data_IF_992764103516
#
_entry.id   IF_992764103516
#
_cell.length_a   1.000
_cell.length_b   1.000
_cell.length_c   1.000
_cell.angle_alpha   90.00
_cell.angle_beta   90.00
_cell.angle_gamma   90.00
#
_symmetry.space_group_name_H-M   'P 1'
#
loop_
_entity.id
_entity.type
_entity.pdbx_description
1 polymer ?
#
# COMPACT_ATOMS: atom_id res chain seq x y z
N UNK A 1 -25.59 -61.46 -30.27
CA UNK A 1 -23.94 -61.44 -30.57
C UNK A 1 -24.44 -60.27 -29.12
N UNK A 2 -24.36 -60.68 -27.77
CA UNK A 2 -23.98 -59.75 -26.64
C UNK A 2 -22.53 -58.58 -26.78
N UNK A 3 -23.13 -57.59 -26.43
CA UNK A 3 -22.37 -56.03 -26.37
C UNK A 3 -21.85 -55.55 -25.23
N UNK A 4 -20.53 -55.47 -24.46
CA UNK A 4 -19.96 -55.75 -23.13
C UNK A 4 -20.24 -54.30 -23.28
N UNK A 5 -20.95 -53.84 -21.67
CA UNK A 5 -21.15 -52.36 -21.46
C UNK A 5 -19.98 -52.19 -20.30
N UNK A 6 -18.91 -52.67 -20.38
CA UNK A 6 -17.96 -51.92 -19.11
C UNK A 6 -17.67 -50.74 -19.54
N UNK A 7 -17.48 -49.38 -18.62
CA UNK A 7 -17.32 -48.08 -18.73
C UNK A 7 -16.04 -47.68 -18.54
N UNK A 8 -14.89 -46.79 -19.49
CA UNK A 8 -13.98 -46.86 -19.90
C UNK A 8 -13.46 -45.84 -18.59
N UNK A 9 -12.80 -46.10 -17.39
CA UNK A 9 -12.24 -45.04 -16.43
C UNK A 9 -11.32 -44.40 -17.12
N UNK A 10 -11.30 -43.04 -17.15
CA UNK A 10 -10.65 -42.06 -18.01
C UNK A 10 -9.42 -41.76 -16.59
N UNK A 11 -8.19 -41.91 -16.86
CA UNK A 11 -6.84 -41.50 -16.18
C UNK A 11 -7.28 -40.13 -15.55
N UNK A 12 -6.94 -39.76 -14.17
CA UNK A 12 -7.18 -38.46 -13.41
C UNK A 12 -5.38 -37.35 -13.82
N UNK A 13 -5.82 -36.06 -14.13
CA UNK A 13 -4.99 -35.07 -14.41
C UNK A 13 -3.88 -35.32 -12.91
N UNK A 14 -2.36 -35.83 -13.62
CA UNK A 14 -1.30 -35.31 -12.47
C UNK A 14 -0.96 -34.10 -12.64
N UNK A 15 -0.83 -33.52 -11.08
CA UNK A 15 -0.36 -32.48 -11.31
C UNK A 15 1.00 -32.09 -11.10
N UNK A 16 1.61 -30.73 -11.86
CA UNK A 16 2.39 -30.21 -12.71
C UNK A 16 3.61 -30.87 -11.19
N UNK A 17 4.62 -31.25 -11.98
CA UNK A 17 5.59 -31.55 -10.58
C UNK A 17 6.49 -29.99 -11.23
N UNK A 18 7.21 -29.38 -9.86
CA UNK A 18 7.96 -28.14 -10.20
C UNK A 18 9.21 -29.05 -10.26
N UNK A 19 10.17 -29.14 -11.55
CA UNK A 19 11.24 -29.44 -11.18
C UNK A 19 12.09 -28.23 -11.26
N UNK A 20 12.26 -27.72 -9.96
CA UNK A 20 13.55 -26.84 -10.50
C UNK A 20 14.81 -27.03 -9.90
N UNK A 21 15.66 -27.63 -10.75
CA UNK A 21 16.92 -27.48 -10.96
C UNK A 21 17.89 -26.73 -10.25
N UNK A 22 18.15 -26.85 -8.96
CA UNK A 22 19.28 -26.46 -8.45
C UNK A 22 20.38 -27.67 -7.64
N UNK A 23 21.23 -27.28 -8.36
CA UNK A 23 22.55 -28.03 -7.56
C UNK A 23 22.54 -27.53 -6.27
N UNK A 24 21.91 -28.37 -5.10
CA UNK A 24 21.95 -27.93 -3.71
C UNK A 24 21.53 -29.31 -3.05
N UNK A 25 22.19 -29.44 -1.53
CA UNK A 25 21.70 -30.64 -0.63
C UNK A 25 20.63 -31.10 -0.64
N UNK A 26 20.51 -32.36 -1.31
CA UNK A 26 19.22 -33.46 -1.24
C UNK A 26 19.00 -33.89 0.18
N UNK A 27 17.56 -33.14 0.37
CA UNK A 27 16.37 -33.92 1.40
C UNK A 27 15.65 -34.72 1.10
N UNK A 28 15.63 -35.41 2.22
CA UNK A 28 14.55 -36.38 2.27
C UNK A 28 13.57 -36.37 3.21
N UNK A 29 12.09 -35.83 2.62
CA UNK A 29 11.08 -35.83 3.90
C UNK A 29 10.53 -37.37 4.05
N UNK A 30 10.81 -37.38 5.56
CA UNK A 30 9.50 -39.15 5.92
C UNK A 30 8.48 -38.36 6.56
N UNK A 31 7.41 -38.94 5.90
CA UNK A 31 5.75 -39.02 6.11
C UNK A 31 5.74 -40.02 7.85
N UNK A 32 5.38 -39.90 8.72
CA UNK A 32 5.04 -40.62 9.32
C UNK A 32 4.14 -41.07 9.34
N UNK A 33 3.82 -42.68 9.20
CA UNK A 33 3.06 -43.35 9.06
C UNK A 33 2.71 -44.32 10.47
N UNK A 34 1.45 -44.58 11.33
CA UNK A 34 1.57 -45.71 12.00
C UNK A 34 0.23 -46.33 11.27
N UNK A 35 0.08 -47.57 11.30
CA UNK A 35 -0.37 -48.63 11.85
C UNK A 35 -1.52 -49.12 12.67
N UNK A 36 -2.78 -48.93 12.53
CA UNK A 36 -3.49 -49.48 13.97
C UNK A 36 -4.54 -50.48 13.25
N UNK A 37 -4.59 -51.70 13.46
CA UNK A 37 -5.67 -52.67 13.79
C UNK A 37 -7.07 -52.19 14.77
N UNK A 38 -7.55 -51.76 14.02
CA UNK A 38 -8.86 -51.99 14.75
C UNK A 38 -10.23 -52.61 13.89
N UNK A 39 -10.89 -53.43 14.73
CA UNK A 39 -11.82 -54.74 14.39
C UNK A 39 -13.39 -54.06 14.61
N UNK A 40 -14.36 -53.92 13.53
CA UNK A 40 -15.62 -53.92 13.41
C UNK A 40 -17.07 -53.66 14.50
N UNK A 41 -16.93 -52.13 14.72
CA UNK A 41 -18.37 -52.44 15.31
C UNK A 41 -19.14 -51.18 14.66
N UNK A 42 -20.73 -52.04 13.90
CA UNK A 42 -21.47 -51.17 13.47
C UNK A 42 -22.26 -50.31 14.86
N UNK A 43 -22.24 -49.16 14.90
CA UNK A 43 -23.96 -47.98 15.05
C UNK A 43 -23.90 -46.69 14.71
N UNK A 44 -25.59 -46.68 14.13
CA UNK A 44 -26.10 -45.52 13.70
C UNK A 44 -26.18 -44.47 14.22
N UNK A 45 -25.61 -42.86 13.72
CA UNK A 45 -26.07 -41.98 14.05
C UNK A 45 -25.69 -40.75 12.88
N UNK A 46 -25.97 -40.23 11.96
CA UNK A 46 -25.50 -39.31 11.00
C UNK A 46 -25.37 -37.60 11.76
N UNK A 47 -23.94 -37.51 12.39
CA UNK A 47 -23.89 -36.05 12.27
C UNK A 47 -22.73 -35.70 11.40
N UNK A 48 -22.87 -34.91 11.09
CA UNK A 48 -21.52 -34.76 10.23
C UNK A 48 -20.77 -34.34 10.98
N UNK A 49 -19.43 -35.63 11.10
CA UNK A 49 -18.32 -35.61 11.69
C UNK A 49 -16.99 -35.10 10.88
N UNK A 50 -16.82 -33.76 11.38
CA UNK A 50 -15.22 -33.73 11.23
C UNK A 50 -14.13 -34.74 11.64
N UNK A 51 -13.55 -35.25 11.22
CA UNK A 51 -12.60 -36.04 11.16
C UNK A 51 -11.89 -36.46 12.64
N UNK A 52 -12.08 -36.96 13.65
CA UNK A 52 -11.55 -37.37 15.24
C UNK A 52 -9.95 -36.84 15.05
N UNK A 53 -8.94 -36.79 14.04
CA UNK A 53 -7.76 -36.73 13.86
C UNK A 53 -7.34 -35.65 13.83
N UNK A 54 -8.41 -34.50 13.21
CA UNK A 54 -7.68 -33.38 12.36
C UNK A 54 -8.69 -32.43 14.55
N UNK A 55 -9.34 -32.87 14.84
CA UNK A 55 -9.57 -31.92 16.00
C UNK A 55 -8.27 -32.39 17.30
N UNK A 56 -8.06 -33.71 17.05
CA UNK A 56 -6.37 -34.14 18.55
C UNK A 56 -5.93 -32.86 17.95
N UNK A 57 -5.58 -32.96 16.19
CA UNK A 57 -4.34 -32.49 15.81
C UNK A 57 -4.31 -30.94 16.17
N UNK A 58 -5.20 -30.25 16.51
CA UNK A 58 -5.70 -28.98 16.60
C UNK A 58 -5.33 -28.40 17.56
N UNK A 59 -6.01 -29.10 18.61
CA UNK A 59 -6.11 -29.22 20.19
C UNK A 59 -4.33 -29.55 20.65
N UNK A 60 -3.15 -30.35 19.82
CA UNK A 60 -2.03 -30.66 20.00
C UNK A 60 -1.26 -28.94 19.75
N UNK A 61 -1.70 -28.87 18.97
CA UNK A 61 -0.99 -27.69 18.08
C UNK A 61 -1.27 -26.40 18.78
N UNK A 62 -2.29 -26.43 19.30
CA UNK A 62 -3.00 -25.43 20.41
C UNK A 62 -1.95 -25.30 22.27
N UNK A 63 -1.81 -26.82 22.66
CA UNK A 63 -0.93 -27.01 23.90
C UNK A 63 0.54 -26.88 23.44
N UNK A 64 0.71 -26.86 22.35
CA UNK A 64 2.39 -26.78 21.90
C UNK A 64 2.54 -25.75 21.63
N UNK A 65 1.71 -24.38 21.10
CA UNK A 65 2.13 -22.84 20.51
C UNK A 65 1.39 -22.61 22.75
N UNK A 66 1.19 -22.78 23.33
CA UNK A 66 1.27 -21.90 24.56
C UNK A 66 1.95 -21.83 25.24
N UNK A 67 3.62 -22.63 25.23
CA UNK A 67 4.31 -22.32 25.43
C UNK A 67 5.12 -20.94 24.91
N UNK A 68 5.74 -20.03 25.01
CA UNK A 68 5.97 -18.61 24.43
C UNK A 68 7.49 -19.37 23.74
N UNK A 69 8.52 -19.37 24.47
CA UNK A 69 9.69 -19.89 23.46
C UNK A 69 9.27 -21.36 22.39
N UNK A 70 8.64 -22.09 22.47
CA UNK A 70 7.84 -22.40 21.21
C UNK A 70 7.08 -21.94 20.08
N UNK A 71 6.46 -21.05 20.44
CA UNK A 71 5.24 -20.20 19.93
C UNK A 71 6.56 -19.09 19.07
N UNK A 72 7.47 -18.79 20.04
CA UNK A 72 8.85 -17.92 19.15
C UNK A 72 9.61 -18.66 17.83
N UNK A 73 9.24 -19.69 18.46
CA UNK A 73 10.42 -21.08 17.29
C UNK A 73 10.06 -21.25 16.19
N UNK A 74 8.29 -21.97 16.68
CA UNK A 74 7.43 -21.74 15.67
C UNK A 74 7.36 -20.51 14.47
N UNK A 75 7.00 -19.54 14.78
CA UNK A 75 6.73 -17.98 14.08
C UNK A 75 8.73 -17.92 13.48
N UNK A 76 9.78 -17.95 13.94
CA UNK A 76 10.94 -17.40 13.14
C UNK A 76 11.33 -18.80 12.18
N UNK A 77 10.69 -19.89 12.13
CA UNK A 77 10.82 -20.73 11.29
C UNK A 77 10.01 -20.60 10.04
N UNK A 78 8.57 -20.21 10.33
CA UNK A 78 7.44 -19.76 9.27
C UNK A 78 8.24 -18.67 8.52
N UNK A 79 8.69 -17.85 9.54
CA UNK A 79 9.54 -16.43 8.57
C UNK A 79 10.67 -16.86 7.66
N UNK A 80 11.35 -17.42 8.16
CA UNK A 80 12.78 -17.72 7.69
C UNK A 80 12.73 -19.08 5.92
N UNK A 81 11.52 -19.49 6.27
CA UNK A 81 11.18 -20.77 5.13
C UNK A 81 12.10 -21.84 4.74
N UNK A 82 13.31 -22.07 5.74
CA UNK A 82 14.25 -23.22 5.07
C UNK A 82 14.64 -23.99 6.19
N UNK A 83 14.86 -24.98 6.25
CA UNK A 83 15.75 -25.98 7.33
C UNK A 83 15.94 -25.54 8.28
N UNK A 84 16.20 -25.60 9.39
CA UNK A 84 16.75 -25.27 10.89
C UNK A 84 17.31 -26.49 11.44
N UNK A 85 18.73 -26.28 12.33
CA UNK A 85 18.59 -27.59 12.82
C UNK A 85 18.94 -27.01 14.29
N UNK A 86 18.30 -27.81 15.27
CA UNK A 86 18.57 -27.46 16.93
C UNK A 86 19.49 -26.95 17.23
N UNK A 87 20.72 -27.04 16.90
CA UNK A 87 22.05 -26.03 17.16
C UNK A 87 21.75 -24.80 16.60
N UNK A 88 21.25 -24.51 15.35
CA UNK A 88 20.77 -22.96 14.72
C UNK A 88 19.29 -22.70 15.55
N UNK A 89 18.48 -23.53 15.98
CA UNK A 89 17.39 -22.85 16.90
C UNK A 89 18.24 -22.60 18.38
N UNK A 90 18.70 -23.34 18.52
CA UNK A 90 19.49 -22.89 20.12
C UNK A 90 19.81 -21.74 19.79
N UNK A 91 21.07 -21.43 19.22
CA UNK A 91 21.71 -20.32 19.05
C UNK A 91 21.16 -18.81 18.88
N UNK A 92 19.57 -19.10 17.73
CA UNK A 92 18.42 -17.88 18.31
C UNK A 92 18.19 -17.36 18.75
N UNK A 93 17.76 -18.10 19.80
CA UNK A 93 16.91 -18.22 21.00
C UNK A 93 17.71 -18.15 22.51
N UNK A 94 18.85 -18.12 22.46
CA UNK A 94 19.90 -18.37 23.28
C UNK A 94 19.79 -19.69 24.37
N UNK A 95 19.37 -20.57 23.53
CA UNK A 95 18.69 -22.28 24.63
C UNK A 95 19.92 -23.15 24.39
N UNK A 96 19.90 -23.84 25.57
CA UNK A 96 20.29 -25.34 25.09
C UNK A 96 20.05 -26.20 23.96
N UNK A 97 20.76 -26.38 23.27
CA UNK A 97 21.17 -27.75 21.91
C UNK A 97 19.66 -28.47 22.21
N UNK A 98 19.75 -28.96 23.50
CA UNK A 98 18.71 -30.11 23.71
C UNK A 98 17.84 -29.16 24.30
N UNK A 99 17.40 -28.48 24.72
CA UNK A 99 16.02 -27.51 25.13
C UNK A 99 15.22 -27.51 23.53
N UNK A 100 15.98 -26.33 22.80
CA UNK A 100 16.08 -26.09 21.78
C UNK A 100 15.47 -27.66 20.53
N UNK A 101 15.86 -28.87 20.29
CA UNK A 101 15.28 -29.67 20.48
C UNK A 101 14.04 -30.93 20.64
N UNK A 102 14.03 -30.64 22.36
CA UNK A 102 12.76 -30.79 22.74
C UNK A 102 11.53 -30.38 22.28
N UNK A 103 11.78 -29.07 21.81
CA UNK A 103 10.93 -28.23 21.42
C UNK A 103 10.38 -28.01 20.37
N UNK A 104 11.51 -28.12 19.67
CA UNK A 104 11.48 -28.91 18.08
C UNK A 104 10.54 -30.26 17.60
N UNK A 105 11.13 -30.88 18.54
CA UNK A 105 10.01 -32.43 18.35
C UNK A 105 8.54 -32.57 19.13
N UNK A 106 8.54 -31.42 20.09
CA UNK A 106 6.84 -30.84 20.56
C UNK A 106 6.26 -30.60 19.29
N UNK A 107 6.79 -29.68 18.31
CA UNK A 107 5.96 -29.00 17.39
C UNK A 107 6.28 -30.04 16.12
N UNK A 108 7.41 -30.57 15.75
CA UNK A 108 6.96 -31.82 14.94
C UNK A 108 5.97 -32.93 15.59
N UNK A 109 5.37 -33.03 16.67
CA UNK A 109 4.77 -33.76 17.26
C UNK A 109 2.74 -33.45 16.86
N UNK A 110 2.72 -32.12 17.36
CA UNK A 110 1.77 -31.44 16.77
C UNK A 110 1.46 -31.21 15.82
N UNK A 111 2.46 -31.61 14.88
CA UNK A 111 2.26 -31.46 13.26
C UNK A 111 2.52 -29.99 12.63
N UNK A 112 2.99 -28.98 13.64
CA UNK A 112 3.14 -27.71 13.15
C UNK A 112 4.56 -27.93 12.22
N UNK A 113 5.54 -28.76 12.57
CA UNK A 113 6.90 -28.79 11.86
C UNK A 113 7.36 -30.23 10.97
N UNK A 114 7.87 -30.01 9.93
CA UNK A 114 8.10 -31.25 9.16
C UNK A 114 9.91 -31.66 9.53
N UNK A 115 10.30 -32.91 9.85
CA UNK A 115 11.54 -33.25 10.24
C UNK A 115 11.94 -34.24 8.57
N UNK A 116 13.63 -33.29 8.51
CA UNK A 116 14.22 -34.45 7.12
C UNK A 116 15.52 -34.24 8.07
N UNK A 117 16.40 -34.60 7.12
CA UNK A 117 17.81 -34.93 7.58
C UNK A 117 18.54 -33.80 6.05
N UNK A 118 19.95 -33.26 6.93
CA UNK A 118 20.67 -32.99 5.89
C UNK A 118 22.20 -33.91 5.80
N UNK A 119 22.49 -33.68 4.86
CA UNK A 119 23.56 -34.66 4.68
C UNK A 119 24.51 -33.75 4.54
N UNK A 120 25.98 -33.72 5.09
CA UNK A 120 27.06 -32.76 5.52
C UNK A 120 27.95 -33.12 3.89
N UNK A 121 28.23 -32.45 2.92
CA UNK A 121 29.35 -32.50 2.16
C UNK A 121 30.87 -33.66 3.02
N UNK A 122 31.58 -33.12 3.79
CA UNK A 122 32.46 -33.92 4.83
C UNK A 122 32.55 -34.86 5.48
N UNK A 123 30.91 -36.08 5.25
CA UNK A 123 30.95 -37.08 5.85
C UNK A 123 30.67 -36.45 7.43
N UNK A 124 29.93 -37.47 8.35
CA UNK A 124 29.16 -37.57 9.45
C UNK A 124 27.50 -38.15 9.14
N UNK A 125 27.01 -38.05 10.61
CA UNK A 125 25.92 -38.97 10.50
C UNK A 125 24.70 -37.63 10.30
N UNK A 126 23.95 -37.95 9.56
CA UNK A 126 22.92 -36.93 8.69
C UNK A 126 22.49 -36.00 9.99
N UNK A 127 22.83 -34.68 10.20
CA UNK A 127 21.55 -33.61 11.46
C UNK A 127 20.68 -33.63 10.75
N UNK A 128 19.63 -33.91 12.06
CA UNK A 128 18.10 -33.50 12.03
C UNK A 128 17.47 -31.81 11.82
N UNK A 129 16.73 -31.77 10.68
CA UNK A 129 16.59 -30.66 10.77
C UNK A 129 14.75 -30.41 10.24
N UNK A 130 14.67 -28.86 10.74
CA UNK A 130 13.14 -29.23 11.16
C UNK A 130 12.73 -27.82 10.09
N UNK A 131 11.58 -27.83 9.20
CA UNK A 131 11.11 -26.90 8.61
C UNK A 131 9.47 -26.36 9.00
N UNK A 132 8.94 -25.18 8.70
CA UNK A 132 7.79 -25.08 9.43
C UNK A 132 6.79 -25.39 8.08
N UNK A 133 6.06 -26.38 8.53
CA UNK A 133 5.19 -27.22 7.57
C UNK A 133 4.06 -25.52 6.78
N UNK A 134 4.04 -25.78 5.22
CA UNK A 134 3.52 -25.03 4.66
C UNK A 134 1.80 -25.02 4.83
N UNK A 135 1.12 -24.05 5.30
CA UNK A 135 -0.27 -24.39 5.70
C UNK A 135 -0.85 -24.44 4.27
N UNK A 136 -1.14 -25.47 3.85
CA UNK A 136 -2.28 -25.72 3.01
C UNK A 136 -3.75 -25.32 3.72
N UNK A 137 -3.70 -23.96 2.72
CA UNK A 137 -5.31 -23.21 3.48
C UNK A 137 -6.27 -23.79 4.01
N UNK A 138 -5.98 -23.78 5.28
CA UNK A 138 -7.31 -24.67 6.74
C UNK A 138 -6.61 -24.77 8.38
N UNK A 139 -5.51 -24.80 7.98
CA UNK A 139 -4.59 -25.24 9.59
C UNK A 139 -4.89 -23.51 10.33
N UNK A 140 -5.39 -23.31 11.21
CA UNK A 140 -5.43 -21.85 12.02
C UNK A 140 -4.38 -21.51 12.22
N UNK A 141 -3.82 -20.97 12.29
CA UNK A 141 -2.89 -20.59 13.40
C UNK A 141 -3.55 -19.79 14.76
N UNK A 142 -3.27 -20.85 16.10
CA UNK A 142 -3.65 -20.17 17.11
C UNK A 142 -3.21 -19.40 18.07
N UNK A 143 -2.63 -18.92 17.40
CA UNK A 143 -2.04 -17.08 18.07
C UNK A 143 -2.67 -16.01 17.47
N UNK A 144 -3.47 -16.56 16.26
CA UNK A 144 -4.55 -15.10 14.98
C UNK A 144 -6.18 -15.55 15.78
N UNK A 145 -6.65 -14.27 16.80
CA UNK A 145 -7.66 -14.52 16.99
C UNK A 145 -8.60 -15.28 16.09
N UNK A 146 -9.16 -16.10 16.19
CA UNK A 146 -10.30 -16.47 14.53
C UNK A 146 -10.93 -14.70 13.82
N UNK A 147 -11.27 -14.00 14.63
CA UNK A 147 -11.88 -12.96 14.25
C UNK A 147 -11.02 -11.83 13.24
N UNK A 148 -9.30 -12.12 13.64
CA UNK A 148 -8.47 -12.04 12.55
C UNK A 148 -8.31 -12.28 11.48
N UNK A 149 -8.67 -13.81 11.01
CA UNK A 149 -9.13 -14.19 9.46
C UNK A 149 -9.95 -13.90 9.05
N UNK A 150 -11.09 -13.92 9.89
CA UNK A 150 -12.26 -13.14 8.71
C UNK A 150 -11.90 -12.11 8.77
N UNK A 151 -11.14 -11.16 9.62
CA UNK A 151 -11.01 -9.90 8.87
C UNK A 151 -10.34 -9.77 7.95
N UNK A 152 -9.16 -10.16 7.77
CA UNK A 152 -8.55 -10.48 6.78
C UNK A 152 -8.97 -10.39 5.41
N UNK A 153 -9.83 -11.68 5.64
CA UNK A 153 -10.47 -12.43 4.55
C UNK A 153 -11.96 -11.29 4.54
N UNK A 154 -12.33 -10.53 4.67
CA UNK A 154 -13.43 -9.54 4.91
C UNK A 154 -12.13 -8.04 4.00
N UNK A 155 -11.48 -7.87 4.29
CA UNK A 155 -10.42 -6.70 4.09
C UNK A 155 -10.20 -7.51 2.09
N UNK A 156 -9.58 -8.28 2.30
CA UNK A 156 -9.25 -9.13 0.74
C UNK A 156 -10.18 -8.71 -0.07
N UNK A 157 -11.63 -9.31 0.27
CA UNK A 157 -12.85 -8.91 -0.42
C UNK A 157 -13.34 -7.65 -0.52
N UNK A 158 -12.98 -6.99 0.18
CA UNK A 158 -13.70 -5.77 -0.29
C UNK A 158 -12.28 -5.16 -0.93
N UNK A 159 -11.09 -5.41 -0.82
CA UNK A 159 -10.37 -4.46 -1.86
C UNK A 159 -10.56 -5.25 -2.96
N UNK A 160 -10.84 -6.78 -3.49
CA UNK A 160 -11.12 -7.34 -4.58
C UNK A 160 -12.45 -6.38 -5.27
N UNK A 161 -13.33 -6.26 -4.61
CA UNK A 161 -14.40 -5.45 -4.52
C UNK A 161 -14.66 -3.57 -5.08
N UNK A 162 -13.60 -3.61 -4.75
CA UNK A 162 -13.12 -2.05 -5.29
C UNK A 162 -12.44 -1.75 -6.56
N UNK A 163 -12.58 -2.84 -7.52
CA UNK A 163 -12.19 -3.15 -8.79
C UNK A 163 -13.31 -2.07 -9.60
N UNK A 164 -14.59 -2.21 -9.27
CA UNK A 164 -15.52 -1.71 -10.09
C UNK A 164 -15.52 -0.26 -9.96
N UNK A 165 -15.27 0.20 -8.34
CA UNK A 165 -15.12 1.73 -8.15
C UNK A 165 -13.98 2.58 -8.59
N UNK A 166 -13.11 1.83 -9.39
CA UNK A 166 -11.70 2.37 -9.69
C UNK A 166 -11.64 4.02 -9.88
N UNK A 167 -12.76 4.59 -10.59
CA UNK A 167 -12.47 6.03 -10.91
C UNK A 167 -13.29 6.71 -9.45
N UNK A 168 -13.89 6.24 -8.67
CA UNK A 168 -14.31 6.70 -7.70
C UNK A 168 -13.11 6.91 -6.66
N UNK A 169 -12.20 5.74 -6.46
CA UNK A 169 -11.21 5.24 -6.07
C UNK A 169 -9.85 6.59 -6.54
N UNK A 170 -9.37 6.29 -8.02
CA UNK A 170 -8.40 7.82 -8.28
C UNK A 170 -9.33 9.19 -7.49
N UNK A 171 -9.83 9.22 -8.01
CA UNK A 171 -10.93 10.88 -7.12
C UNK A 171 -10.64 10.94 -5.63
N UNK A 172 -10.76 9.80 -4.66
CA UNK A 172 -10.60 10.17 -3.37
C UNK A 172 -8.96 10.02 -2.95
N UNK A 173 -8.43 8.78 -3.73
CA UNK A 173 -6.82 9.60 -4.01
C UNK A 173 -6.11 10.47 -4.32
N UNK A 174 -7.43 11.29 -5.09
CA UNK A 174 -6.67 12.56 -5.67
C UNK A 174 -6.90 13.90 -4.66
N UNK A 175 -8.01 13.85 -3.81
CA UNK A 175 -8.17 14.11 -3.06
C UNK A 175 -7.32 14.43 -1.46
N UNK A 176 -6.55 12.77 -1.63
CA UNK A 176 -5.61 12.73 -0.59
C UNK A 176 -4.51 13.22 -0.59
N UNK A 177 -3.69 13.24 -2.16
CA UNK A 177 -2.78 13.72 -2.56
C UNK A 177 -2.78 15.16 -2.33
N UNK A 178 -3.88 15.84 -2.84
CA UNK A 178 -3.73 17.23 -2.86
C UNK A 178 -3.42 17.67 -1.00
N UNK A 179 -4.18 16.61 0.26
CA UNK A 179 -4.19 17.34 1.55
C UNK A 179 -2.62 16.65 2.02
N UNK A 180 -1.69 16.18 1.21
CA UNK A 180 -0.44 16.11 1.69
C UNK A 180 0.41 17.23 0.90
N UNK A 181 0.39 17.01 0.29
CA UNK A 181 0.98 18.63 -0.10
C UNK A 181 0.58 19.90 0.73
N UNK A 182 -1.31 19.82 0.94
CA UNK A 182 -1.35 21.12 1.66
C UNK A 182 -0.89 21.05 3.16
N UNK A 183 -0.29 20.25 3.71
CA UNK A 183 0.24 19.89 5.60
C UNK A 183 1.90 20.27 5.07
N UNK A 184 2.26 19.90 3.73
CA UNK A 184 3.45 20.18 3.58
C UNK A 184 3.97 21.16 3.06
N UNK A 185 2.88 22.37 2.90
CA UNK A 185 3.34 23.49 2.14
C UNK A 185 3.58 24.68 2.86
N UNK A 186 4.72 24.55 3.42
CA UNK A 186 5.58 25.56 4.00
C UNK A 186 6.83 25.70 2.29
N UNK A 187 6.45 25.34 1.74
CA UNK A 187 8.07 25.47 0.84
C UNK A 187 7.60 25.07 -0.78
N UNK A 188 7.83 26.01 -1.55
CA UNK A 188 8.11 26.31 -2.87
C UNK A 188 6.33 26.37 -3.44
N UNK A 189 5.75 27.31 -4.31
CA UNK A 189 5.43 27.22 -5.45
C UNK A 189 6.27 27.14 -6.33
N UNK A 190 6.02 25.79 -6.95
CA UNK A 190 7.13 25.63 -8.34
C UNK A 190 6.50 26.75 -9.47
N UNK A 191 7.48 27.24 -10.03
CA UNK A 191 6.54 27.86 -11.48
C UNK A 191 6.86 27.05 -12.65
N UNK A 192 7.26 25.74 -12.53
CA UNK A 192 7.26 24.73 -13.70
C UNK A 192 6.71 22.97 -12.97
N UNK A 193 7.12 22.21 -13.63
CA UNK A 193 6.79 21.00 -13.59
C UNK A 193 7.45 20.58 -12.83
N UNK A 194 8.87 20.71 -12.85
CA UNK A 194 10.47 20.16 -12.52
C UNK A 194 9.87 20.74 -10.73
N UNK A 195 9.76 21.73 -10.49
CA UNK A 195 9.78 21.99 -9.03
C UNK A 195 8.79 21.19 -8.08
N UNK A 196 7.29 21.21 -9.33
CA UNK A 196 5.98 21.00 -8.47
C UNK A 196 6.05 19.37 -8.07
N UNK A 197 7.43 18.59 -9.62
CA UNK A 197 7.38 17.70 -8.60
C UNK A 197 7.93 17.22 -7.71
N UNK A 198 9.29 18.02 -7.20
CA UNK A 198 10.24 17.57 -6.04
C UNK A 198 9.00 18.19 -4.81
N UNK A 199 8.32 19.10 -4.85
CA UNK A 199 7.12 19.43 -3.74
C UNK A 199 5.91 18.33 -3.60
N UNK A 200 5.32 17.57 -4.62
CA UNK A 200 4.45 16.84 -4.52
C UNK A 200 5.47 14.94 -4.19
N UNK A 201 6.18 15.24 -4.31
CA UNK A 201 7.52 13.59 -4.11
C UNK A 201 8.35 14.30 -2.54
N UNK A 202 8.26 15.26 -2.40
CA UNK A 202 8.93 15.06 -0.65
C UNK A 202 7.46 14.88 0.33
N UNK A 203 6.30 15.64 0.00
CA UNK A 203 5.03 15.51 0.53
C UNK A 203 4.36 14.10 0.64
N UNK A 204 4.77 13.25 -0.41
CA UNK A 204 4.53 12.16 -0.93
C UNK A 204 5.17 10.95 0.30
N UNK A 205 6.03 11.34 0.31
CA UNK A 205 7.36 10.57 0.74
C UNK A 205 7.33 10.95 2.59
N UNK A 206 6.15 11.24 3.39
CA UNK A 206 6.10 11.48 3.99
C UNK A 206 5.02 10.10 4.79
N UNK A 207 4.16 9.88 3.98
CA UNK A 207 2.84 8.79 3.71
C UNK A 207 4.13 7.08 3.25
N UNK A 208 4.96 7.71 1.70
CA UNK A 208 5.17 6.63 1.07
C UNK A 208 6.81 6.73 0.79
N UNK A 209 7.73 6.35 1.90
CA UNK A 209 9.47 6.66 2.39
C UNK A 209 9.88 6.06 0.58
N UNK A 210 9.53 5.53 -0.16
CA UNK A 210 10.25 4.77 -1.00
C UNK A 210 9.82 5.58 -2.30
N UNK A 211 9.39 6.85 -2.13
CA UNK A 211 8.93 7.44 -3.43
C UNK A 211 9.89 8.63 -3.68
N UNK A 212 9.70 8.13 -5.10
CA UNK A 212 11.20 9.13 -5.54
C UNK A 212 10.85 9.12 -7.03
N UNK A 213 11.21 10.57 -7.60
CA UNK A 213 11.41 11.27 -8.73
C UNK A 213 12.24 10.44 -9.80
N UNK A 214 11.95 9.90 -10.58
CA UNK A 214 12.84 8.59 -11.59
C UNK A 214 13.26 9.64 -12.57
N UNK A 215 12.39 10.15 -13.14
CA UNK A 215 12.72 11.30 -14.57
C UNK A 215 11.82 12.05 -14.48
N UNK A 216 12.23 13.92 -14.86
CA UNK A 216 11.25 15.50 -14.48
C UNK A 216 12.50 16.10 -15.98
N UNK A 217 11.64 16.19 -16.75
CA UNK A 217 11.41 17.35 -17.87
C UNK A 217 10.13 18.67 -17.75
N UNK A 218 10.49 19.46 -18.62
CA UNK A 218 9.77 20.72 -18.40
C UNK A 218 8.31 20.18 -18.84
N UNK A 219 7.95 18.97 -19.67
CA UNK A 219 6.55 18.61 -19.87
C UNK A 219 5.99 17.56 -19.03
N UNK A 220 6.85 16.26 -18.17
CA UNK A 220 7.09 15.05 -17.97
C UNK A 220 7.65 15.11 -16.66
N UNK A 221 6.95 13.95 -15.54
CA UNK A 221 8.06 13.53 -14.84
C UNK A 221 7.79 12.32 -14.90
N UNK A 222 8.63 11.56 -13.81
CA UNK A 222 7.76 9.84 -13.48
C UNK A 222 8.30 9.81 -12.27
N UNK A 223 7.88 9.50 -11.39
CA UNK A 223 7.23 8.97 -10.14
C UNK A 223 7.31 7.23 -9.96
N UNK A 224 8.30 6.83 -9.01
CA UNK A 224 7.96 5.24 -8.63
C UNK A 224 8.44 5.03 -7.31
N UNK A 225 8.04 4.38 -6.67
CA UNK A 225 7.99 3.54 -5.28
C UNK A 225 6.55 3.43 -4.42
N UNK A 226 5.78 4.05 -5.07
CA UNK A 226 4.39 4.10 -4.62
C UNK A 226 3.77 2.50 -4.38
N UNK A 227 4.08 1.75 -5.09
CA UNK A 227 3.90 -0.08 -5.48
C UNK A 227 4.62 -0.12 -3.83
N UNK A 228 5.26 0.32 -3.03
CA UNK A 228 5.95 -0.84 -2.46
C UNK A 228 4.74 -0.63 -1.13
N UNK A 229 4.72 0.54 -0.51
CA UNK A 229 3.01 1.63 0.50
C UNK A 229 1.86 0.33 -0.26
N UNK A 230 1.46 0.73 -1.53
CA UNK A 230 0.86 -0.03 -2.17
C UNK A 230 0.21 -1.83 -2.22
N UNK A 231 1.70 -2.28 -1.82
CA UNK A 231 1.70 -3.98 -2.11
C UNK A 231 0.78 -4.98 -2.29
N UNK A 232 0.60 -4.69 -0.93
CA UNK A 232 -0.83 -5.62 -0.31
C UNK A 232 -2.08 -5.47 -1.17
N UNK A 233 -2.40 -4.48 -1.91
CA UNK A 233 -3.80 -3.61 -2.62
C UNK A 233 -2.98 -4.26 -4.18
N UNK A 234 -1.85 -4.09 -4.73
CA UNK A 234 -1.64 -4.61 -6.03
C UNK A 234 -1.31 -6.09 -6.06
N UNK A 235 -1.01 -6.22 -5.06
CA UNK A 235 -1.00 -8.22 -4.88
C UNK A 235 -2.24 -9.23 -5.05
N UNK A 236 -3.66 -8.01 -4.67
CA UNK A 236 -5.16 -8.38 -4.94
C UNK A 236 -5.39 -7.91 -6.20
N UNK A 237 -5.73 -6.57 -6.43
CA UNK A 237 -5.71 -6.43 -7.81
C UNK A 237 -4.75 -4.98 -7.92
N UNK A 238 -4.09 -5.02 -9.51
CA UNK A 238 -3.00 -4.08 -9.57
C UNK A 238 -3.47 -3.17 -10.52
N UNK A 239 -4.73 -3.22 -10.91
CA UNK A 239 -5.65 -2.08 -11.38
C UNK A 239 -6.31 -0.57 -10.11
N UNK A 240 -6.18 -1.73 -9.20
CA UNK A 240 -6.90 -0.78 -8.33
C UNK A 240 -5.33 -0.14 -7.71
N UNK A 241 -4.53 -0.85 -7.20
CA UNK A 241 -3.17 -0.52 -6.89
C UNK A 241 -2.68 1.06 -7.92
N UNK A 242 -2.71 0.87 -9.27
CA UNK A 242 -2.40 1.52 -10.22
C UNK A 242 -3.46 2.85 -10.28
N UNK A 243 -5.02 3.01 -10.07
CA UNK A 243 -5.73 3.88 -9.78
C UNK A 243 -5.60 4.89 -8.70
N UNK A 244 -5.19 4.06 -7.50
CA UNK A 244 -4.95 4.81 -6.31
C UNK A 244 -3.23 5.78 -6.92
N UNK A 245 -2.15 5.15 -6.88
CA UNK A 245 -0.78 5.83 -7.41
C UNK A 245 -1.08 6.78 -8.19
N UNK A 246 -2.07 6.19 -9.13
CA UNK A 246 -2.35 8.13 -10.06
C UNK A 246 -3.00 8.58 -9.36
N UNK A 247 -4.10 8.50 -8.02
CA UNK A 247 -4.59 9.49 -8.21
C UNK A 247 -3.71 10.58 -6.86
N UNK A 248 -2.79 9.79 -6.21
CA UNK A 248 -2.40 10.53 -5.24
C UNK A 248 -1.28 11.22 -6.05
N UNK A 249 -0.68 10.69 -7.13
CA UNK A 249 0.05 11.78 -7.49
C UNK A 249 -0.06 12.66 -8.52
N UNK A 250 -1.59 12.43 -9.39
CA UNK A 250 -2.63 13.79 -9.68
C UNK A 250 -2.94 14.67 -8.81
N UNK A 251 -3.12 14.05 -7.54
CA UNK A 251 -3.46 15.31 -6.52
C UNK A 251 -2.19 15.78 -5.66
N UNK A 252 -1.68 15.54 -5.78
CA UNK A 252 0.01 16.14 -5.41
C UNK A 252 0.23 17.18 -6.53
N UNK A 253 0.76 16.56 -7.59
CA UNK A 253 1.39 17.58 -8.53
C UNK A 253 0.46 18.72 -8.83
N UNK A 254 -0.70 18.44 -8.70
CA UNK A 254 -1.61 19.27 -8.97
C UNK A 254 -1.54 20.67 -8.03
N UNK A 255 -1.70 19.95 -6.64
CA UNK A 255 -1.82 20.93 -5.08
C UNK A 255 -0.43 21.51 -5.44
N UNK A 256 0.86 21.30 -5.99
CA UNK A 256 2.04 21.91 -6.29
C UNK A 256 1.68 22.74 -7.28
N UNK A 257 1.06 23.07 -8.26
CA UNK A 257 0.78 24.43 -8.83
C UNK A 257 0.78 23.20 -10.34
N UNK A 258 1.01 21.84 -10.63
CA UNK A 258 1.34 21.51 -11.74
C UNK A 258 -0.19 20.54 -12.01
N UNK A 259 -0.72 20.67 -12.98
CA UNK A 259 -1.81 20.04 -13.30
C UNK A 259 -1.24 19.20 -14.66
N UNK A 260 -1.98 17.83 -14.24
CA UNK A 260 -1.29 16.75 -15.43
C UNK A 260 -2.29 15.73 -15.46
N UNK A 261 -2.21 15.07 -16.45
CA UNK A 261 -2.85 13.38 -17.15
C UNK A 261 -1.49 12.55 -16.70
N UNK A 262 -2.36 11.95 -15.78
CA UNK A 262 -1.53 10.87 -14.74
C UNK A 262 -1.53 9.16 -15.50
N UNK A 263 -1.18 8.55 -15.79
CA UNK A 263 -0.87 6.69 -15.99
C UNK A 263 -0.31 6.31 -14.94
N UNK A 264 0.02 5.64 -14.42
CA UNK A 264 0.22 4.69 -13.70
C UNK A 264 0.04 2.71 -14.16
N UNK A 265 1.39 2.10 -13.86
CA UNK A 265 1.56 1.36 -14.09
C UNK A 265 2.45 0.13 -13.70
N UNK A 266 2.25 -1.01 -12.75
CA UNK A 266 3.06 -1.88 -12.58
C UNK A 266 4.36 -0.82 -11.41
N UNK A 267 3.48 0.37 -11.02
CA UNK A 267 4.93 0.96 -9.40
C UNK A 267 5.22 1.94 -10.33
N UNK A 268 5.01 2.00 -11.92
CA UNK A 268 5.51 3.36 -12.28
C UNK A 268 4.46 4.06 -12.35
N UNK A 269 4.44 5.50 -12.50
CA UNK A 269 3.49 6.57 -12.55
C UNK A 269 4.25 7.80 -13.67
N UNK A 270 3.64 7.61 -14.46
CA UNK A 270 4.02 9.00 -16.01
C UNK A 270 2.94 9.62 -15.65
N UNK A 271 3.42 11.26 -15.33
CA UNK A 271 2.63 12.31 -15.10
C UNK A 271 3.23 13.53 -16.96
N UNK A 272 1.99 13.81 -17.24
CA UNK A 272 2.35 15.35 -18.56
C UNK A 272 1.53 15.89 -18.17
N UNK A 273 2.18 17.32 -18.19
CA UNK A 273 1.91 18.74 -18.08
C UNK A 273 0.43 18.93 -18.87
N UNK A 274 -0.99 18.80 -18.03
CA UNK A 274 -1.95 19.24 -19.04
C UNK A 274 -1.94 20.65 -19.12
N UNK A 275 -1.69 21.02 -20.61
CA UNK A 275 -1.62 22.09 -21.16
C UNK A 275 -3.15 22.79 -21.01
N UNK A 276 -4.30 22.35 -21.03
CA UNK A 276 -5.21 22.75 -20.90
C UNK A 276 -5.93 22.27 -19.43
N UNK A 277 -5.32 22.03 -18.63
CA UNK A 277 -5.51 21.38 -17.40
C UNK A 277 -4.97 22.67 -16.26
N UNK A 278 -4.19 23.95 -17.24
CA UNK A 278 -3.91 25.35 -16.20
C UNK A 278 -4.85 25.82 -15.66
N UNK A 279 -6.12 25.43 -14.73
CA UNK A 279 -7.14 25.90 -14.46
C UNK A 279 -7.15 26.06 -13.12
N UNK A 280 -5.69 24.82 -12.39
CA UNK A 280 -6.27 25.04 -10.94
C UNK A 280 -5.34 26.26 -9.96
N UNK A 281 -6.15 27.15 -10.11
CA UNK A 281 -5.45 28.81 -9.81
C UNK A 281 -4.65 29.05 -10.18
N UNK A 282 -3.77 29.77 -11.30
CA UNK A 282 -2.62 30.17 -11.65
C UNK A 282 -1.69 31.22 -10.64
N UNK A 283 -0.89 30.58 -10.63
CA UNK A 283 0.12 31.19 -9.92
C UNK A 283 0.10 32.94 -9.84
N UNK A 284 0.07 33.41 -8.33
CA UNK A 284 0.25 35.07 -8.89
C UNK A 284 1.81 34.88 -9.23
N UNK A 285 1.89 36.21 -10.28
CA UNK A 285 3.12 36.69 -10.11
C UNK A 285 3.41 38.06 -9.24
N UNK A 286 2.84 38.19 -8.35
CA UNK A 286 2.63 39.02 -7.32
C UNK A 286 1.57 38.85 -6.00
N UNK A 287 2.07 38.79 -4.98
CA UNK A 287 0.87 38.81 -3.59
C UNK A 287 0.72 40.36 -2.85
N UNK A 288 -0.04 40.96 -3.44
CA UNK A 288 -0.37 41.82 -2.15
C UNK A 288 -0.84 41.84 -0.75
N UNK A 289 -0.27 41.97 0.73
CA UNK A 289 -1.14 41.81 1.89
C UNK A 289 -1.59 43.03 2.21
N UNK A 290 -2.92 42.85 2.20
CA UNK A 290 -3.72 44.17 2.33
C UNK A 290 -4.23 43.71 4.06
N UNK A 291 -4.12 42.80 4.57
CA UNK A 291 -4.57 42.21 6.08
C UNK A 291 -4.31 43.93 7.07
N UNK A 292 -5.12 44.61 8.04
CA UNK A 292 -4.98 45.46 9.28
C UNK A 292 -5.45 46.34 7.99
N UNK A 293 -5.40 47.25 6.68
CA UNK A 293 -5.54 48.19 5.76
C UNK A 293 -6.92 47.91 5.47
N UNK A 294 -7.85 49.33 5.67
CA UNK A 294 -9.13 49.73 5.40
C UNK A 294 -9.66 49.23 3.61
N UNK A 295 -10.54 49.08 3.53
CA UNK A 295 -11.19 48.35 1.77
C UNK A 295 -10.45 49.69 1.25
N UNK A 296 -10.39 50.98 0.97
CA UNK A 296 -10.20 51.63 0.13
C UNK A 296 -8.39 51.80 0.09
N UNK A 297 -7.60 51.28 1.18
CA UNK A 297 -6.16 51.21 1.06
C UNK A 297 -5.77 50.46 0.67
N UNK A 298 -6.48 48.93 0.60
CA UNK A 298 -6.18 47.54 0.26
C UNK A 298 -6.29 47.86 -1.73
N UNK A 299 -7.37 48.38 -1.91
CA UNK A 299 -7.77 47.99 -3.14
C UNK A 299 -6.77 49.39 -3.62
N UNK A 300 -6.22 50.40 -3.63
CA UNK A 300 -5.19 50.99 -4.08
C UNK A 300 -4.14 50.56 -4.30
N UNK A 301 -3.98 49.60 -2.91
CA UNK A 301 -2.31 48.66 -3.16
C UNK A 301 -2.19 47.49 -3.85
N UNK A 302 -3.40 46.92 -4.18
CA UNK A 302 -4.17 45.88 -5.59
C UNK A 302 -4.14 46.46 -6.49
N UNK A 303 -4.70 47.78 -6.89
CA UNK A 303 -4.13 48.87 -8.57
C UNK A 303 -2.57 48.73 -8.81
N UNK A 304 -2.02 49.91 -7.56
CA UNK A 304 -0.54 49.94 -8.06
C UNK A 304 0.09 48.47 -8.20
N UNK A 305 0.20 47.44 -7.85
CA UNK A 305 0.38 46.26 -8.11
C UNK A 305 0.13 45.83 -9.41
N UNK A 306 -1.22 45.84 -9.86
CA UNK A 306 -1.95 45.42 -10.58
C UNK A 306 -1.55 45.80 -11.93
N UNK A 307 -1.18 47.49 -12.35
CA UNK A 307 -0.01 48.29 -13.38
C UNK A 307 0.80 47.75 -13.91
N UNK A 308 1.53 47.02 -12.46
CA UNK A 308 2.47 46.67 -13.15
C UNK A 308 2.82 45.33 -13.89
N UNK A 309 1.84 44.22 -13.37
CA UNK A 309 1.67 42.74 -14.41
C UNK A 309 1.67 42.91 -15.79
N UNK A 310 1.61 42.05 -16.58
CA UNK A 310 1.83 41.74 -18.06
C UNK A 310 0.33 41.73 -18.09
N UNK A 311 -0.78 41.76 -19.48
CA UNK A 311 -1.58 41.11 -19.60
C UNK A 311 -2.14 39.70 -19.31
N UNK A 312 -2.97 39.05 -18.79
CA UNK A 312 -2.71 37.72 -18.27
C UNK A 312 -2.60 36.66 -16.83
N UNK A 313 -1.48 37.89 -16.68
CA UNK A 313 -0.64 37.84 -15.16
C UNK A 313 -2.29 37.68 -14.20
N UNK A 314 -1.67 37.24 -12.43
CA UNK A 314 -2.43 37.04 -11.99
C UNK A 314 -1.88 37.85 -10.49
N UNK A 315 -2.68 38.26 -9.93
CA UNK A 315 -2.75 39.08 -8.73
C UNK A 315 -2.87 38.65 -7.42
N UNK A 316 -2.06 37.90 -6.59
CA UNK A 316 -3.12 37.49 -5.30
C UNK A 316 -3.06 38.67 -4.08
N UNK A 317 -4.40 39.03 -3.68
CA UNK A 317 -4.40 39.73 -2.48
C UNK A 317 -4.85 38.64 -1.61
N UNK A 318 -4.20 38.99 -0.43
CA UNK A 318 -4.45 38.51 1.24
C UNK A 318 -5.20 39.71 1.96
N UNK A 319 -6.49 39.38 2.48
CA UNK A 319 -7.38 40.21 2.96
C UNK A 319 -7.68 39.68 4.40
N UNK A 320 -8.13 40.49 5.62
CA UNK A 320 -8.91 39.77 6.68
C UNK A 320 -10.56 39.41 6.75
N UNK A 321 -11.06 38.88 7.59
CA UNK A 321 -12.15 38.13 7.39
C UNK A 321 -13.28 39.12 7.11
N UNK A 322 -12.84 40.68 7.68
CA UNK A 322 -13.78 41.55 8.12
C UNK A 322 -13.52 42.90 6.73
N UNK A 323 -12.62 42.25 5.81
CA UNK A 323 -12.92 43.31 4.58
C UNK A 323 -13.28 42.59 3.88
N UNK A 324 -14.61 42.89 3.17
CA UNK A 324 -15.19 42.05 2.32
C UNK A 324 -14.85 42.00 0.94
N UNK A 325 -14.46 40.77 0.50
CA UNK A 325 -14.22 40.54 -0.80
C UNK A 325 -15.03 41.04 -1.81
N UNK A 326 -16.05 41.02 -1.84
CA UNK A 326 -17.23 42.19 -2.84
C UNK A 326 -16.44 43.39 -2.91
N UNK A 327 -15.66 44.18 -2.15
CA UNK A 327 -15.29 45.23 -2.71
C UNK A 327 -14.32 45.76 -3.79
N UNK A 328 -13.05 44.43 -3.64
CA UNK A 328 -12.17 44.17 -4.62
C UNK A 328 -12.54 43.35 -5.87
N UNK A 329 -13.89 42.92 -5.89
CA UNK A 329 -14.86 42.14 -7.07
C UNK A 329 -15.28 43.22 -7.73
N UNK A 330 -15.88 44.11 -7.58
CA UNK A 330 -16.49 45.38 -7.96
C UNK A 330 -15.22 46.19 -8.18
N UNK A 331 -13.89 46.48 -7.61
CA UNK A 331 -13.09 47.30 -8.36
C UNK A 331 -12.55 46.39 -9.64
N UNK A 332 -12.00 45.03 -8.98
CA UNK A 332 -11.72 44.46 -10.61
C UNK A 332 -12.47 44.25 -11.98
N UNK A 333 -13.50 43.97 -11.75
CA UNK A 333 -15.09 43.93 -12.89
C UNK A 333 -15.24 45.74 -13.80
N UNK A 334 -14.77 46.71 -12.49
CA UNK A 334 -14.88 48.51 -13.36
C UNK A 334 -13.73 48.46 -13.99
N UNK A 335 -12.56 47.90 -13.24
CA UNK A 335 -11.19 47.68 -14.35
C UNK A 335 -10.91 46.96 -15.16
N UNK A 336 -11.96 45.76 -15.51
CA UNK A 336 -11.92 45.13 -16.75
C UNK A 336 -11.10 43.84 -16.58
N UNK A 337 -10.74 43.54 -14.60
CA UNK A 337 -10.04 42.70 -14.56
C UNK A 337 -10.96 41.69 -13.95
N UNK A 338 -10.47 40.06 -14.20
CA UNK A 338 -11.67 38.88 -13.47
C UNK A 338 -11.04 38.81 -12.57
N UNK A 339 -11.94 38.03 -11.66
CA UNK A 339 -11.93 37.38 -10.27
C UNK A 339 -11.35 35.89 -10.58
N UNK A 340 -10.70 35.00 -10.80
CA UNK A 340 -10.59 33.62 -10.93
C UNK A 340 -10.52 32.98 -9.70
N UNK A 341 -10.53 33.12 -8.54
CA UNK A 341 -10.65 32.40 -6.65
C UNK A 341 -10.57 33.54 -6.07
N UNK A 342 -11.79 33.03 -5.17
CA UNK A 342 -11.66 33.07 -3.64
C UNK A 342 -11.92 32.44 -2.51
N UNK A 343 -10.92 31.82 -1.80
CA UNK A 343 -10.81 31.38 -0.77
C UNK A 343 -10.27 31.27 0.76
N UNK A 344 -10.43 30.77 1.62
CA UNK A 344 -9.95 31.16 3.15
C UNK A 344 -9.07 30.21 3.11
N UNK A 345 -7.22 30.83 3.29
CA UNK A 345 -6.21 29.94 3.57
C UNK A 345 -5.70 30.27 4.92
N UNK A 346 -4.98 29.64 5.31
CA UNK A 346 -3.31 29.96 6.17
C UNK A 346 -2.19 30.28 5.00
N UNK A 347 -1.83 31.50 5.35
CA UNK A 347 -0.36 32.30 4.45
C UNK A 347 0.76 31.31 5.03
N UNK A 348 2.18 31.53 4.31
CA UNK A 348 3.61 31.45 4.60
C UNK A 348 3.65 31.32 6.43
N UNK A 349 2.65 32.28 7.09
CA UNK A 349 3.28 32.15 8.62
C UNK A 349 1.61 31.67 8.95
N UNK A 350 1.59 31.00 8.85
CA UNK A 350 -0.12 30.61 9.43
C UNK A 350 -1.15 31.19 9.83
N UNK A 351 -1.10 32.53 8.94
CA UNK A 351 -2.03 33.67 9.65
C UNK A 351 -3.18 33.28 8.75
N UNK A 352 -4.76 33.11 9.50
CA UNK A 352 -5.81 33.25 8.62
C UNK A 352 -6.00 34.39 7.77
N UNK A 353 -6.19 34.05 6.70
CA UNK A 353 -6.85 35.38 5.94
C UNK A 353 -7.87 34.79 4.42
N UNK A 354 -8.34 35.47 3.67
CA UNK A 354 -9.31 35.39 2.42
C UNK A 354 -8.33 35.71 1.34
N UNK A 355 -8.19 34.69 0.50
CA UNK A 355 -7.53 34.71 -0.70
C UNK A 355 -8.16 35.30 -1.92
N UNK A 356 -8.02 36.12 -2.37
CA UNK A 356 -8.58 36.83 -3.71
C UNK A 356 -7.50 36.20 -4.82
N UNK A 357 -7.81 35.98 -6.04
CA UNK A 357 -6.85 35.75 -6.79
C UNK A 357 -7.54 36.26 -8.69
N UNK A 358 -6.65 37.29 -8.80
CA UNK A 358 -7.66 38.58 -10.07
C UNK A 358 -6.60 38.05 -11.38
N UNK A 359 -6.42 38.36 -12.48
CA UNK A 359 -5.94 38.18 -13.20
C UNK A 359 -6.50 39.69 -13.99
N UNK A 360 -5.11 40.20 -14.82
CA UNK A 360 -5.32 41.46 -15.39
C UNK A 360 -5.73 40.99 -16.71
N UNK A 361 -6.34 42.04 -17.37
CA UNK A 361 -7.82 41.76 -18.40
C UNK A 361 -6.11 42.18 -19.48
N UNK A 362 -6.51 41.06 -20.21
CA UNK A 362 -5.87 41.13 -21.92
C UNK A 362 -6.64 42.10 -22.73
N UNK A 363 -6.35 43.23 -23.20
CA UNK A 363 -6.87 44.18 -23.75
C UNK A 363 -6.95 44.06 -25.01
N UNK A 364 -8.54 44.43 -25.32
CA UNK A 364 -9.60 44.19 -26.53
C UNK A 364 -8.01 44.64 -27.94
#
# INVERSE_FOLDING_TARGET
MTLDTSPHRLPAPTPPGWLLGCSGPVWVVSRAGRTADRRCRRMSGARRATSPLVDDRDALAQQALEVPTRAGIYRRLRTEGRPVSAREAADMFGLHANVARNHLDVLADAGLLVTGTRKHPGGGRPARVYVAREQVAGVRDPQVPPGSQLAVHAVVQLIAGLAEHREKLAILAEDQGRRLVSTAAGRASARDLQGAAVVAVAALGAAFPEVRLAEVDDARAVIEGLDVGLRLIGEVDGQVGDALAAGFVRGALAAAGAPVEVVARGGRVEAVLDASGMGGAPSPVETVDARRLTLEQGVHTAMRAMVALAPGDHLEVLTDEQAAPAGYARWADRAGHQVIDVARIRDLKGRRAVRILLRKATGR
#
